data_IF_096253544164
#
_entry.id   IF_096253544164
#
_cell.length_a   1.000
_cell.length_b   1.000
_cell.length_c   1.000
_cell.angle_alpha   90.00
_cell.angle_beta   90.00
_cell.angle_gamma   90.00
#
_symmetry.space_group_name_H-M   'P 1'
#
loop_
_entity.id
_entity.type
_entity.pdbx_description
1 polymer ?
#
# COMPACT_ATOMS: atom_id res chain seq x y z
N UNK A 1 5.32 -12.98 4.72
CA UNK A 1 6.73 -12.36 3.56
C UNK A 1 6.13 -10.58 3.71
N UNK A 2 4.85 -10.57 3.05
CA UNK A 2 5.12 -9.50 2.82
C UNK A 2 4.98 -8.02 3.68
N UNK A 3 5.11 -8.54 4.88
CA UNK A 3 4.42 -7.57 6.45
C UNK A 3 4.74 -6.50 6.16
N UNK A 4 6.30 -6.04 5.53
CA UNK A 4 6.11 -4.76 4.62
C UNK A 4 5.62 -4.01 4.31
N UNK A 5 5.17 -4.53 3.31
CA UNK A 5 4.75 -4.22 1.86
C UNK A 5 3.12 -3.25 2.08
N UNK A 6 3.37 -2.15 1.33
CA UNK A 6 1.86 -1.17 1.80
C UNK A 6 0.82 -1.84 1.16
N UNK A 7 -0.79 -1.44 1.97
CA UNK A 7 -1.33 -1.87 0.73
C UNK A 7 -1.69 -1.88 -0.46
N UNK A 8 -1.62 -1.04 -0.94
CA UNK A 8 -1.41 -0.76 -2.62
C UNK A 8 -0.19 -1.58 -3.39
N UNK A 9 0.98 -1.92 -2.81
CA UNK A 9 2.19 -2.88 -2.89
C UNK A 9 1.31 -4.55 -3.01
N UNK A 10 1.17 -4.58 -1.90
CA UNK A 10 0.41 -5.78 -1.92
C UNK A 10 -0.64 -6.30 -2.98
N UNK A 11 -1.80 -5.33 -3.04
CA UNK A 11 -2.43 -5.35 -3.90
C UNK A 11 -1.93 -5.39 -5.20
N UNK A 12 -1.46 -4.37 -5.76
CA UNK A 12 -0.28 -4.85 -7.04
C UNK A 12 0.27 -5.95 -7.12
N UNK A 13 1.02 -6.66 -5.81
CA UNK A 13 1.21 -7.94 -6.12
C UNK A 13 0.16 -9.16 -6.25
N UNK A 14 -0.79 -8.99 -5.54
CA UNK A 14 -1.66 -9.47 -5.99
C UNK A 14 -2.57 -9.78 -7.27
N UNK A 15 -2.57 -8.65 -7.50
CA UNK A 15 -3.37 -8.55 -9.19
C UNK A 15 -2.24 -9.02 -9.93
N UNK A 16 -0.95 -9.54 -9.77
CA UNK A 16 0.06 -9.78 -10.98
C UNK A 16 -0.48 -11.25 -10.91
N UNK A 17 -0.78 -11.84 -10.13
CA UNK A 17 -0.83 -13.17 -10.25
C UNK A 17 -2.21 -13.20 -11.06
N UNK A 18 -3.46 -12.33 -11.27
CA UNK A 18 -4.54 -12.27 -11.76
C UNK A 18 -4.05 -11.77 -13.59
N UNK A 19 -3.30 -11.53 -13.38
CA UNK A 19 -2.86 -11.35 -15.02
C UNK A 19 -2.02 -12.59 -15.53
N UNK A 20 -0.96 -13.15 -15.00
CA UNK A 20 -0.77 -13.86 -15.14
C UNK A 20 -1.57 -15.12 -15.35
N UNK A 21 -2.43 -15.49 -14.89
CA UNK A 21 -3.83 -16.14 -15.05
C UNK A 21 -4.60 -15.93 -16.54
N UNK A 22 -5.06 -14.60 -16.59
CA UNK A 22 -5.48 -13.95 -17.78
C UNK A 22 -4.86 -14.22 -18.57
N UNK A 23 -3.41 -14.43 -18.68
CA UNK A 23 -3.10 -14.65 -20.23
C UNK A 23 -2.27 -16.54 -20.43
N UNK A 24 -2.72 -17.06 -19.51
CA UNK A 24 -2.59 -18.29 -19.40
C UNK A 24 -1.03 -18.63 -18.86
N UNK A 25 -0.28 -18.49 -17.97
CA UNK A 25 0.96 -18.28 -17.60
C UNK A 25 1.17 -18.82 -16.72
N UNK A 26 2.00 -19.81 -16.61
CA UNK A 26 2.62 -20.98 -15.79
C UNK A 26 3.19 -20.00 -14.61
N UNK A 27 3.95 -19.42 -14.70
CA UNK A 27 4.69 -17.89 -13.98
C UNK A 27 4.39 -16.67 -13.87
N UNK A 28 4.58 -15.78 -12.96
CA UNK A 28 4.00 -14.55 -13.00
C UNK A 28 5.64 -13.75 -13.31
N UNK A 29 5.72 -13.37 -14.19
CA UNK A 29 7.01 -12.58 -14.76
C UNK A 29 6.88 -11.12 -14.40
N UNK A 30 8.12 -10.28 -14.81
CA UNK A 30 7.89 -8.90 -14.52
C UNK A 30 6.86 -7.90 -15.05
N UNK A 31 6.30 -8.18 -16.53
CA UNK A 31 5.25 -8.23 -16.93
C UNK A 31 3.88 -7.50 -16.48
N UNK A 32 3.62 -8.81 -15.74
CA UNK A 32 2.53 -8.88 -14.66
C UNK A 32 2.89 -8.83 -13.49
N UNK A 33 3.57 -8.52 -12.83
CA UNK A 33 4.22 -7.36 -11.92
C UNK A 33 3.74 -6.01 -12.32
N UNK A 34 4.03 -5.63 -13.40
CA UNK A 34 4.34 -4.21 -14.21
C UNK A 34 2.72 -3.91 -14.75
N UNK A 35 1.64 -4.98 -14.92
CA UNK A 35 0.25 -4.57 -15.48
C UNK A 35 -0.70 -4.54 -14.24
N UNK A 36 0.04 -5.94 -13.02
CA UNK A 36 -0.88 -5.50 -11.53
C UNK A 36 -0.59 -3.91 -11.06
N UNK A 37 0.70 -3.38 -11.12
CA UNK A 37 0.76 -2.15 -10.36
C UNK A 37 0.15 -1.07 -11.36
N UNK A 38 -0.14 -1.12 -12.79
CA UNK A 38 -0.48 0.09 -13.31
C UNK A 38 -1.91 -0.29 -12.83
N UNK A 39 -2.56 -1.33 -12.89
CA UNK A 39 -4.00 -1.44 -11.98
C UNK A 39 -4.27 -1.03 -10.85
N UNK A 40 -3.17 -0.40 -9.98
CA UNK A 40 -3.53 0.11 -8.55
C UNK A 40 -3.31 1.68 -8.92
N UNK A 41 -4.63 2.22 -8.89
CA UNK A 41 -4.43 3.86 -9.20
C UNK A 41 -4.30 4.84 -7.94
N UNK A 42 -3.13 4.23 -6.93
CA UNK A 42 -2.89 4.80 -5.82
C UNK A 42 -1.47 4.43 -5.81
N UNK A 43 -0.39 5.67 -4.91
CA UNK A 43 0.93 5.42 -4.11
C UNK A 43 1.83 6.28 -5.58
N UNK A 44 3.06 6.28 -4.87
CA UNK A 44 4.22 7.14 -5.57
C UNK A 44 4.33 6.26 -6.69
N UNK A 45 4.72 5.10 -7.34
CA UNK A 45 4.29 4.38 -8.54
C UNK A 45 3.30 4.72 -9.40
N UNK A 46 2.48 4.99 -8.91
CA UNK A 46 1.08 5.30 -10.12
C UNK A 46 0.99 6.90 -10.43
N UNK A 47 1.59 7.70 -9.24
CA UNK A 47 1.78 9.20 -9.39
C UNK A 47 3.06 9.21 -10.60
N UNK A 48 4.27 8.18 -10.68
CA UNK A 48 5.60 8.60 -11.08
C UNK A 48 5.13 8.49 -12.63
N UNK A 49 4.30 7.25 -13.03
CA UNK A 49 3.70 6.87 -14.42
C UNK A 49 3.31 8.12 -14.54
N UNK A 50 2.40 9.04 -13.83
CA UNK A 50 1.16 9.67 -14.21
C UNK A 50 2.24 11.36 -14.60
N UNK A 51 3.02 11.46 -13.94
CA UNK A 51 3.63 12.45 -14.11
C UNK A 51 4.95 12.50 -14.39
N UNK A 52 5.54 11.19 -15.61
CA UNK A 52 5.95 11.16 -16.84
C UNK A 52 5.18 10.96 -18.13
N UNK A 53 4.22 11.51 -18.18
CA UNK A 53 3.12 11.83 -19.15
C UNK A 53 2.47 10.67 -19.82
N UNK A 54 2.30 9.61 -19.11
CA UNK A 54 2.29 8.07 -19.58
C UNK A 54 1.45 7.58 -19.14
N UNK A 55 0.26 7.63 -20.18
CA UNK A 55 -1.16 6.96 -20.44
C UNK A 55 -1.04 6.11 -20.05
N UNK A 56 -1.81 5.11 -18.61
CA UNK A 56 -1.71 3.73 -18.25
C UNK A 56 -2.15 2.70 -19.54
N UNK A 57 -3.73 2.68 -20.15
CA UNK A 57 -3.72 2.54 -21.52
C UNK A 57 -2.99 2.45 -22.38
N UNK A 58 -2.39 2.96 -22.78
CA UNK A 58 -0.90 3.05 -23.70
C UNK A 58 0.20 2.14 -23.67
N UNK A 59 0.63 1.98 -22.10
CA UNK A 59 1.28 1.05 -20.94
C UNK A 59 1.01 -0.54 -21.00
N UNK A 60 -0.87 -0.43 -20.92
CA UNK A 60 -1.60 -1.59 -20.96
C UNK A 60 -1.16 -1.84 -22.15
N UNK A 61 -1.42 -1.70 -23.18
CA UNK A 61 -1.48 -1.83 -24.85
C UNK A 61 0.16 -2.42 -25.34
N UNK A 62 0.52 -1.66 -24.86
CA UNK A 62 2.06 -2.00 -25.18
C UNK A 62 2.58 -3.24 -24.92
N UNK A 63 1.91 -3.75 -23.50
CA UNK A 63 2.33 -5.01 -22.67
C UNK A 63 1.76 -5.53 -24.27
N UNK A 64 0.25 -5.64 -23.81
CA UNK A 64 -0.71 -6.65 -24.62
C UNK A 64 -0.16 -6.96 -26.02
N UNK A 65 0.45 -5.92 -26.85
CA UNK A 65 1.12 -6.40 -28.20
C UNK A 65 2.39 -7.66 -28.03
N UNK A 66 3.06 -7.60 -26.74
CA UNK A 66 4.22 -8.06 -26.36
C UNK A 66 4.46 -9.98 -25.90
N UNK A 67 3.50 -9.50 -24.44
CA UNK A 67 2.81 -11.01 -24.42
C UNK A 67 1.62 -11.81 -25.10
N UNK A 68 2.74 -12.90 -25.29
CA UNK A 68 1.75 -14.12 -26.32
C UNK A 68 0.52 -14.69 -25.25
N UNK A 69 -0.54 -15.05 -25.78
CA UNK A 69 -1.31 -16.19 -24.91
C UNK A 69 -0.86 -17.30 -24.69
N UNK A 70 -0.73 -17.98 -23.44
CA UNK A 70 0.13 -19.29 -23.53
C UNK A 70 -1.10 -20.28 -23.82
N UNK A 71 -0.41 -21.53 -24.11
CA UNK A 71 -1.35 -22.54 -24.82
C UNK A 71 -2.19 -23.26 -24.05
N UNK A 72 -2.04 -23.35 -22.71
CA UNK A 72 -2.85 -24.42 -21.51
C UNK A 72 -3.57 -23.44 -21.03
N UNK A 73 -5.02 -24.15 -21.04
CA UNK A 73 -5.73 -23.31 -19.42
C UNK A 73 -5.47 -24.00 -18.59
N UNK A 74 -4.84 -23.18 -17.53
CA UNK A 74 -4.21 -22.74 -16.62
C UNK A 74 -5.55 -22.87 -15.44
N UNK A 75 -5.37 -24.39 -14.31
CA UNK A 75 -6.43 -23.92 -13.22
C UNK A 75 -6.54 -22.73 -12.49
N UNK A 76 -7.66 -22.26 -11.47
CA UNK A 76 -7.74 -21.10 -10.47
C UNK A 76 -6.51 -21.30 -9.53
N UNK A 77 -5.45 -20.61 -9.16
CA UNK A 77 -4.62 -20.78 -8.32
C UNK A 77 -3.70 -19.43 -8.34
N UNK A 78 -2.50 -19.75 -7.14
CA UNK A 78 -1.60 -19.35 -7.07
C UNK A 78 -0.44 -19.59 -7.91
N UNK A 79 0.01 -19.35 -9.00
CA UNK A 79 0.86 -18.86 -9.69
C UNK A 79 2.46 -18.82 -8.72
N UNK A 80 3.24 -19.50 -9.09
CA UNK A 80 4.20 -19.51 -8.75
C UNK A 80 5.12 -18.14 -9.18
N UNK A 81 6.25 -17.08 -8.86
CA UNK A 81 6.57 -16.42 -9.05
C UNK A 81 8.27 -16.46 -10.12
N UNK A 82 8.44 -16.28 -11.15
CA UNK A 82 9.69 -16.19 -12.22
C UNK A 82 11.12 -16.08 -11.21
N UNK A 83 12.04 -16.10 -11.77
CA UNK A 83 13.67 -15.72 -10.83
C UNK A 83 13.78 -14.45 -11.10
N UNK A 84 13.12 -13.81 -12.55
CA UNK A 84 13.17 -12.51 -12.38
C UNK A 84 12.33 -11.83 -11.76
N UNK A 85 10.44 -12.26 -11.55
CA UNK A 85 9.64 -11.63 -10.59
C UNK A 85 10.46 -11.55 -9.45
N UNK A 86 11.09 -12.68 -8.89
CA UNK A 86 11.49 -12.55 -7.58
C UNK A 86 13.13 -11.57 -7.39
N UNK A 87 13.30 -11.36 -8.56
CA UNK A 87 14.77 -10.31 -8.38
C UNK A 87 13.76 -9.13 -8.52
N UNK A 88 12.61 -8.70 -8.98
CA UNK A 88 12.06 -7.71 -8.66
C UNK A 88 11.89 -7.13 -7.83
N UNK A 89 11.22 -8.26 -6.63
CA UNK A 89 10.76 -7.88 -5.46
C UNK A 89 12.34 -7.34 -4.28
N UNK A 90 12.82 -8.44 -4.28
CA UNK A 90 14.60 -7.90 -4.17
C UNK A 90 15.07 -6.69 -4.67
N UNK A 91 14.74 -6.13 -5.18
CA UNK A 91 15.46 -4.93 -5.79
C UNK A 91 14.57 -3.72 -5.54
N UNK A 92 13.18 -4.09 -4.91
CA UNK A 92 12.32 -3.15 -4.76
C UNK A 92 12.51 -2.96 -3.20
N UNK A 93 13.22 -4.24 -2.33
CA UNK A 93 13.71 -4.25 -0.84
C UNK A 93 14.73 -3.37 -0.99
N UNK A 94 15.80 -3.99 -1.89
CA UNK A 94 17.02 -2.94 -1.74
C UNK A 94 16.56 -1.45 -2.07
N UNK A 95 15.79 -0.93 -3.04
CA UNK A 95 15.32 0.44 -3.30
C UNK A 95 14.88 1.47 -2.31
N UNK A 96 13.33 0.70 -1.01
CA UNK A 96 13.58 1.01 -0.12
C UNK A 96 14.09 0.83 1.52
N UNK A 97 15.46 0.45 1.22
CA UNK A 97 16.38 0.42 2.34
C UNK A 97 17.34 0.95 1.97
N UNK A 98 17.32 1.97 0.39
CA UNK A 98 18.84 2.81 0.22
C UNK A 98 18.09 4.12 0.22
N UNK A 99 16.57 4.44 0.09
CA UNK A 99 16.02 5.32 0.50
C UNK A 99 15.67 5.81 1.99
N UNK A 100 16.19 4.47 2.83
CA UNK A 100 15.75 4.34 4.50
C UNK A 100 14.38 4.70 4.84
N UNK A 101 13.35 4.17 3.84
CA UNK A 101 11.80 3.82 4.09
C UNK A 101 11.57 2.42 4.32
N UNK A 102 10.82 2.58 5.41
CA UNK A 102 10.88 1.15 6.48
C UNK A 102 9.28 0.37 6.00
N UNK A 103 8.61 1.03 4.71
CA UNK A 103 7.72 0.19 4.50
C UNK A 103 7.90 -0.36 2.62
N UNK A 104 7.54 -0.86 2.01
CA UNK A 104 8.05 -1.02 0.76
C UNK A 104 6.34 -0.72 -0.11
N UNK A 105 6.81 0.36 -0.94
CA UNK A 105 5.70 1.13 -1.52
C UNK A 105 5.65 0.87 -3.32
N UNK A 106 4.60 1.20 -3.82
CA UNK A 106 5.05 0.84 -5.03
C UNK A 106 5.71 1.33 -6.27
N UNK A 107 6.78 2.46 -5.73
CA UNK A 107 7.74 3.31 -6.12
C UNK A 107 8.88 2.34 -6.43
N UNK A 108 9.16 1.59 -4.99
CA UNK A 108 9.81 0.77 -4.69
C UNK A 108 10.07 -0.32 -5.75
N UNK A 109 8.81 -1.08 -6.04
CA UNK A 109 8.27 -1.58 -6.84
C UNK A 109 8.99 -1.36 -8.29
N UNK A 110 8.17 -0.11 -8.55
CA UNK A 110 8.29 0.38 -9.79
C UNK A 110 10.29 0.54 -10.69
N UNK A 111 10.71 1.05 -9.53
CA UNK A 111 12.28 1.25 -9.34
C UNK A 111 13.04 -0.18 -9.66
N UNK A 112 12.42 -1.23 -8.60
CA UNK A 112 13.06 -2.73 -9.21
C UNK A 112 13.01 -3.04 -10.51
N UNK A 113 11.05 -2.85 -11.24
CA UNK A 113 11.62 -3.22 -12.70
C UNK A 113 12.06 -2.60 -13.39
N UNK A 114 12.67 -1.63 -12.98
CA UNK A 114 13.30 -0.40 -13.76
C UNK A 114 14.92 -0.75 -13.75
N UNK A 115 15.35 -2.00 -13.04
CA UNK A 115 16.36 -2.09 -12.36
C UNK A 115 16.81 -3.80 -13.21
N UNK A 116 15.80 -4.40 -13.63
CA UNK A 116 15.72 -5.52 -14.57
C UNK A 116 16.02 -5.50 -15.78
N UNK A 117 17.45 -6.31 -16.40
CA UNK A 117 17.61 -5.82 -17.34
C UNK A 117 16.98 -7.11 -17.97
N UNK A 118 16.88 -7.21 -19.25
CA UNK A 118 16.14 -8.10 -20.52
C UNK A 118 14.62 -8.31 -20.36
N UNK A 119 14.21 -7.68 -19.58
CA UNK A 119 12.58 -7.95 -19.17
C UNK A 119 11.75 -7.16 -20.16
N UNK A 120 10.28 -7.85 -19.93
CA UNK A 120 9.18 -7.36 -21.27
C UNK A 120 9.04 -6.21 -20.67
N UNK A 121 8.84 -6.08 -19.24
CA UNK A 121 8.27 -4.95 -18.55
C UNK A 121 9.57 -3.79 -18.76
N UNK A 122 10.76 -3.78 -18.39
CA UNK A 122 12.02 -2.66 -19.12
C UNK A 122 12.38 -2.57 -20.05
N UNK A 123 11.45 -3.68 -21.36
CA UNK A 123 11.82 -2.77 -22.36
C UNK A 123 10.31 -1.57 -23.22
N UNK A 124 9.36 -2.40 -22.13
CA UNK A 124 8.09 -1.22 -22.13
C UNK A 124 7.95 0.01 -21.36
N UNK A 125 8.86 -0.09 -20.53
CA UNK A 125 8.96 0.95 -19.70
C UNK A 125 10.07 2.41 -20.21
N UNK A 126 10.67 1.20 -20.68
CA UNK A 126 12.17 2.33 -21.29
C UNK A 126 11.35 3.23 -22.84
N UNK A 127 10.68 2.41 -23.62
CA UNK A 127 10.00 2.46 -24.94
C UNK A 127 9.11 3.78 -24.60
N UNK A 128 8.54 3.78 -23.61
CA UNK A 128 7.68 4.94 -22.92
C UNK A 128 8.31 5.72 -22.36
N UNK A 129 9.79 6.14 -22.35
CA UNK A 129 10.50 6.96 -22.07
C UNK A 129 11.07 7.34 -20.19
N UNK A 130 10.25 6.08 -19.70
CA UNK A 130 11.25 5.98 -18.26
C UNK A 130 12.07 5.41 -17.76
N UNK A 131 12.64 5.77 -17.71
CA UNK A 131 14.29 5.24 -17.03
C UNK A 131 14.19 5.20 -15.79
N UNK A 132 15.25 4.64 -14.97
CA UNK A 132 15.47 4.82 -13.35
C UNK A 132 15.80 5.46 -13.13
N UNK A 133 16.82 6.65 -13.38
CA UNK A 133 16.57 8.19 -13.59
C UNK A 133 15.46 9.05 -13.05
N UNK A 134 14.85 8.95 -14.30
CA UNK A 134 13.64 10.09 -14.37
C UNK A 134 12.75 9.51 -12.98
N UNK A 135 12.50 8.27 -13.29
CA UNK A 135 11.55 7.86 -12.00
C UNK A 135 12.21 7.68 -10.51
N UNK A 136 13.59 8.06 -10.54
CA UNK A 136 14.15 8.24 -8.83
C UNK A 136 14.31 9.63 -8.96
N UNK A 137 14.59 10.53 -9.64
CA UNK A 137 14.08 12.13 -9.49
C UNK A 137 12.52 12.95 -9.22
N UNK A 138 11.66 12.03 -10.21
CA UNK A 138 10.25 12.46 -9.54
C UNK A 138 9.77 12.19 -8.15
N UNK A 139 10.60 10.60 -7.66
CA UNK A 139 9.93 10.11 -6.24
C UNK A 139 10.85 11.04 -5.47
N UNK A 140 12.18 11.80 -5.69
CA UNK A 140 12.46 12.56 -4.54
C UNK A 140 11.69 13.61 -4.55
N UNK A 141 10.97 13.99 -6.06
CA UNK A 141 10.10 15.57 -6.05
C UNK A 141 8.74 15.05 -4.93
N UNK A 142 8.53 13.92 -5.08
CA UNK A 142 7.61 13.71 -5.00
C UNK A 142 7.62 13.76 -3.31
N UNK A 143 8.31 13.38 -2.78
CA UNK A 143 8.88 13.24 -1.10
C UNK A 143 8.54 14.76 -1.12
N UNK A 144 9.76 15.56 -1.15
CA UNK A 144 9.52 16.72 -1.35
C UNK A 144 8.04 17.60 -0.97
N UNK A 145 7.41 17.41 -1.77
CA UNK A 145 5.57 17.77 -2.54
C UNK A 145 4.65 17.12 -1.20
N UNK A 146 5.36 16.23 -0.82
CA UNK A 146 4.65 15.45 0.12
C UNK A 146 4.88 15.67 1.78
N UNK A 147 6.33 16.23 1.99
CA UNK A 147 7.26 16.92 3.03
C UNK A 147 6.07 18.81 3.19
N UNK A 148 6.51 19.01 1.69
CA UNK A 148 5.75 20.43 1.82
C UNK A 148 4.43 20.48 1.94
N UNK A 149 3.84 19.58 1.30
CA UNK A 149 2.16 19.11 1.68
C UNK A 149 1.60 18.64 3.07
N UNK A 150 2.93 18.18 3.75
CA UNK A 150 3.37 17.91 5.55
C UNK A 150 3.15 19.18 6.23
N UNK A 151 3.75 20.27 5.44
CA UNK A 151 4.05 21.37 6.44
C UNK A 151 2.73 22.29 5.62
N UNK A 152 1.48 21.76 5.08
CA UNK A 152 0.11 21.67 4.87
C UNK A 152 -1.05 21.14 5.33
N UNK A 153 -0.29 19.63 5.55
CA UNK A 153 -0.78 18.58 6.03
C UNK A 153 -0.17 17.50 7.21
N UNK A 154 0.46 18.15 7.83
CA UNK A 154 1.53 18.11 9.30
C UNK A 154 1.51 19.50 9.94
N UNK A 155 0.97 20.37 9.70
CA UNK A 155 0.32 21.17 10.94
C UNK A 155 -0.50 20.87 10.75
N UNK A 156 -1.86 19.91 11.57
CA UNK A 156 -2.62 19.45 11.74
C UNK A 156 -2.61 18.23 12.51
N UNK A 157 -1.98 18.79 13.60
CA UNK A 157 -2.76 18.13 15.49
C UNK A 157 -4.28 18.35 14.65
N UNK A 158 -5.02 17.79 15.20
CA UNK A 158 -6.40 17.05 14.19
C UNK A 158 -6.94 18.73 15.25
N UNK A 159 -6.98 19.58 14.13
CA UNK A 159 -7.86 20.70 14.30
C UNK A 159 -9.62 20.52 14.44
N UNK A 160 -10.12 20.08 15.38
CA UNK A 160 -11.07 20.15 15.95
C UNK A 160 -12.28 19.13 14.65
N UNK A 161 -11.73 17.68 14.70
CA UNK A 161 -12.85 16.83 14.35
C UNK A 161 -14.20 16.86 15.49
N UNK A 162 -14.95 17.27 14.44
CA UNK A 162 -16.14 17.90 14.82
C UNK A 162 -17.07 17.15 16.25
N UNK A 163 -16.42 17.58 17.56
CA UNK A 163 -16.48 16.66 18.78
C UNK A 163 -17.78 16.34 19.01
N UNK A 164 -19.16 17.67 18.33
CA UNK A 164 -20.44 16.70 18.81
C UNK A 164 -21.09 15.82 17.79
N UNK A 165 -20.22 14.93 16.77
CA UNK A 165 -20.00 13.52 16.44
C UNK A 165 -20.03 12.50 16.99
N UNK A 166 -18.86 12.64 18.18
CA UNK A 166 -18.60 11.57 18.46
C UNK A 166 -19.75 11.50 19.75
N UNK A 167 -20.66 9.93 19.08
CA UNK A 167 -21.44 8.96 20.30
C UNK A 167 -20.13 8.31 21.25
N UNK A 168 -19.57 8.83 22.43
CA UNK A 168 -19.30 7.97 23.15
C UNK A 168 -19.64 7.63 23.86
N UNK A 169 -19.66 5.86 24.14
CA UNK A 169 -20.44 4.73 24.70
C UNK A 169 -19.87 5.20 26.26
N UNK A 170 -20.08 5.15 27.58
CA UNK A 170 -19.86 4.62 29.00
C UNK A 170 -19.65 3.57 28.95
N UNK A 171 -18.78 2.32 28.61
CA UNK A 171 -18.94 1.13 29.27
C UNK A 171 -18.54 1.18 30.36
N UNK A 172 -18.86 0.32 31.87
CA UNK A 172 -18.51 0.10 33.40
C UNK A 172 -17.73 -1.38 32.71
N UNK A 173 -18.09 -1.54 32.26
CA UNK A 173 -17.87 -3.20 32.28
C UNK A 173 -16.51 -3.92 31.63
N UNK A 174 -16.42 -5.34 32.00
CA UNK A 174 -14.93 -5.60 31.15
C UNK A 174 -15.04 -5.86 30.12
N UNK A 175 -14.36 -5.20 29.38
CA UNK A 175 -13.87 -5.53 27.63
C UNK A 175 -13.53 -6.65 27.01
N UNK A 176 -14.19 -7.96 27.32
CA UNK A 176 -14.16 -9.15 26.92
C UNK A 176 -14.87 -9.25 25.65
N UNK A 177 -16.06 -8.52 25.34
CA UNK A 177 -16.77 -8.52 23.72
C UNK A 177 -17.07 -6.85 23.95
N UNK A 178 -17.28 -6.50 22.54
CA UNK A 178 -17.70 -5.50 21.80
C UNK A 178 -19.26 -5.13 22.32
N UNK A 179 -19.94 -4.41 23.15
CA UNK A 179 -21.07 -4.73 23.48
C UNK A 179 -21.86 -3.87 22.08
N UNK A 180 -21.40 -3.63 20.79
CA UNK A 180 -21.87 -3.00 20.15
C UNK A 180 -22.14 -3.97 18.67
N UNK A 181 -21.38 -4.99 18.90
CA UNK A 181 -21.52 -6.27 17.46
C UNK A 181 -21.22 -7.18 18.38
N UNK A 182 -20.57 -8.08 19.97
CA UNK A 182 -19.80 -9.06 20.50
C UNK A 182 -18.98 -9.48 20.00
N UNK A 183 -18.26 -8.66 18.98
CA UNK A 183 -16.82 -9.06 18.58
C UNK A 183 -15.85 -9.43 19.87
N UNK A 184 -15.16 -10.66 19.24
CA UNK A 184 -14.27 -10.64 20.84
C UNK A 184 -12.73 -11.34 20.75
N UNK A 185 -12.30 -10.34 19.82
CA UNK A 185 -10.72 -10.68 19.26
C UNK A 185 -9.83 -9.64 19.63
N UNK A 186 -10.20 -8.52 20.73
CA UNK A 186 -9.15 -7.08 21.35
C UNK A 186 -9.78 -6.52 20.85
N UNK A 187 -9.65 -5.01 21.51
CA UNK A 187 -9.49 -3.83 21.10
C UNK A 187 -8.26 -2.83 20.76
N UNK A 188 -8.19 -2.11 19.71
CA UNK A 188 -7.35 -1.28 19.37
C UNK A 188 -7.08 -0.03 20.38
N UNK A 189 -6.09 0.09 21.26
CA UNK A 189 -5.75 0.92 22.58
C UNK A 189 -5.38 2.34 21.47
N UNK A 190 -6.10 3.35 20.96
CA UNK A 190 -5.69 4.88 21.06
C UNK A 190 -5.71 5.89 22.32
N UNK A 191 -4.76 6.29 22.64
CA UNK A 191 -4.16 7.19 23.56
C UNK A 191 -4.56 8.68 23.30
N UNK A 192 -5.49 9.46 23.34
CA UNK A 192 -6.01 10.82 23.12
C UNK A 192 -5.24 11.62 24.43
N UNK A 193 -4.45 12.11 24.21
CA UNK A 193 -4.18 13.12 25.35
C UNK A 193 -5.02 15.15 24.92
N UNK A 194 -5.94 15.24 25.48
CA UNK A 194 -6.45 16.84 25.33
C UNK A 194 -5.16 17.79 25.92
N UNK A 195 -4.57 18.45 24.61
CA UNK A 195 -4.13 19.85 24.91
C UNK A 195 -4.10 21.17 26.27
N UNK A 196 -5.05 20.52 26.63
CA UNK A 196 -5.85 21.43 27.66
C UNK A 196 -5.87 20.37 28.96
N UNK A 197 -4.40 20.17 29.45
CA UNK A 197 -3.74 19.97 30.65
C UNK A 197 -4.43 19.11 31.85
N UNK A 198 -5.48 18.65 31.88
CA UNK A 198 -6.95 18.41 32.69
C UNK A 198 -7.32 17.06 32.46
N UNK A 199 -7.52 16.46 31.63
CA UNK A 199 -8.08 14.72 31.22
C UNK A 199 -7.18 14.28 29.78
N UNK A 200 -6.25 13.29 30.27
CA UNK A 200 -6.28 12.17 29.05
C UNK A 200 -7.26 11.17 28.99
N UNK A 201 -7.85 10.54 28.26
CA UNK A 201 -8.45 9.53 27.81
C UNK A 201 -8.19 8.81 27.02
N UNK A 202 -8.86 7.69 27.44
CA UNK A 202 -8.32 6.28 26.62
C UNK A 202 -9.54 5.83 26.04
N UNK A 203 -9.31 5.39 24.62
CA UNK A 203 -10.46 5.10 24.16
C UNK A 203 -10.08 3.40 23.38
N UNK A 204 -11.07 2.82 23.39
CA UNK A 204 -10.87 1.55 22.73
C UNK A 204 -11.60 1.49 21.01
N UNK A 205 -11.08 0.96 20.45
CA UNK A 205 -11.82 1.01 18.86
C UNK A 205 -11.91 -0.45 18.54
N UNK A 206 -13.47 -0.90 18.76
CA UNK A 206 -13.54 -2.24 17.96
C UNK A 206 -13.20 -2.66 16.77
N UNK A 207 -12.69 -3.64 16.33
CA UNK A 207 -11.92 -3.61 14.73
C UNK A 207 -13.25 -4.23 14.24
N UNK A 208 -14.25 -5.04 14.64
CA UNK A 208 -15.26 -5.35 13.69
C UNK A 208 -16.21 -4.58 13.63
N UNK A 209 -16.85 -3.63 14.29
CA UNK A 209 -17.52 -2.55 14.09
C UNK A 209 -16.95 -0.88 14.34
N UNK A 210 -15.91 -0.72 14.52
CA UNK A 210 -15.10 0.67 14.00
C UNK A 210 -15.79 1.70 15.60
N UNK A 211 -16.61 0.99 16.12
CA UNK A 211 -17.17 1.51 17.31
C UNK A 211 -16.30 2.43 18.26
N UNK A 212 -16.53 3.18 19.17
CA UNK A 212 -15.12 3.66 19.57
C UNK A 212 -15.91 3.88 21.15
N UNK A 213 -15.35 3.57 22.33
CA UNK A 213 -15.73 3.34 23.45
C UNK A 213 -14.27 4.32 24.75
N UNK A 214 -15.03 4.72 25.45
CA UNK A 214 -14.04 5.91 26.64
C UNK A 214 -14.21 5.04 27.58
N UNK A 215 -12.74 4.22 27.79
CA UNK A 215 -12.65 3.34 29.11
C UNK A 215 -12.03 4.32 30.53
N UNK A 216 -11.90 5.27 30.13
CA UNK A 216 -11.87 6.17 31.49
C UNK A 216 -10.12 5.89 31.82
N UNK A 217 -9.26 6.93 32.72
CA UNK A 217 -8.28 6.12 33.44
C UNK A 217 -8.15 5.16 34.77
N UNK A 218 -9.07 4.56 35.27
CA UNK A 218 -9.67 3.77 35.99
C UNK A 218 -9.95 2.25 35.80
N UNK A 219 -10.06 2.09 34.48
CA UNK A 219 -10.03 0.73 34.04
C UNK A 219 -8.77 0.09 33.34
N UNK A 220 -7.98 0.77 33.28
CA UNK A 220 -6.64 -0.26 32.64
C UNK A 220 -5.92 -0.63 33.73
N UNK A 221 -5.89 -0.34 34.64
CA UNK A 221 -4.60 -0.98 36.33
C UNK A 221 -5.42 -1.54 37.14
N UNK A 222 -6.89 -2.36 36.87
CA UNK A 222 -6.78 -3.47 37.61
C UNK A 222 -6.49 -4.72 37.21
N UNK A 223 -5.74 -5.38 37.59
CA UNK A 223 -5.52 -7.06 37.41
C UNK A 223 -5.74 -7.63 36.75
#
# INVERSE_FOLDING_TARGET
>A
MFERFTDSCRKAVTLSNREALRYNHEYIGPEHILLGLASVNKGFGFQILHGCSIDIDKLRNEIENLIKTGSNTISQGKVPQSPQAKKVVEMAINEARSLDHCEIGTEHLLLGLLKIEDSIASQVLTALGITYKNAREMLVDLHDKNDTSEENQNSQVPQEADIHSIQLFENKDSFTKCPQCEYNGGFHILFYGLKNKQHSKWILVCPGCKSKFDVGLNSLFRG
#
